data_IF_952525985709
#
_entry.id   IF_952525985709
#
_cell.length_a   1.000
_cell.length_b   1.000
_cell.length_c   1.000
_cell.angle_alpha   90.00
_cell.angle_beta   90.00
_cell.angle_gamma   90.00
#
_symmetry.space_group_name_H-M   'P 1'
#
loop_
_entity.id
_entity.type
_entity.pdbx_description
1 polymer ?
#
# COMPACT_ATOMS: atom_id res chain seq x y z
N UNK A 1 6.77 -30.64 5.03
CA UNK A 1 5.39 -31.15 5.10
C UNK A 1 4.43 -31.12 4.40
N UNK A 2 3.68 -32.24 4.19
CA UNK A 2 2.84 -33.05 2.91
C UNK A 2 1.57 -31.74 2.88
N UNK A 3 1.51 -30.89 1.66
CA UNK A 3 0.07 -30.30 1.11
C UNK A 3 -0.44 -31.33 0.54
N UNK A 4 -1.48 -32.41 1.13
CA UNK A 4 -2.56 -32.61 0.23
C UNK A 4 -3.06 -31.81 -0.44
N UNK A 5 -2.98 -32.02 -1.75
CA UNK A 5 -3.52 -31.40 -2.92
C UNK A 5 -4.40 -32.12 -2.99
N UNK A 6 -6.02 -31.62 -2.10
CA UNK A 6 -7.02 -32.91 -2.54
C UNK A 6 -8.52 -31.51 -2.82
N UNK A 7 -9.43 -31.55 -3.82
CA UNK A 7 -10.01 -30.56 -4.32
C UNK A 7 -10.87 -29.51 -3.02
N UNK A 8 -11.44 -30.54 -1.92
CA UNK A 8 -11.81 -30.67 -0.88
C UNK A 8 -11.13 -29.23 -0.09
N UNK A 9 -9.72 -29.22 -0.18
CA UNK A 9 -8.65 -28.54 0.24
C UNK A 9 -8.51 -27.06 -0.42
N UNK A 10 -8.37 -27.86 -1.54
CA UNK A 10 -8.26 -25.97 -2.35
C UNK A 10 -9.05 -25.17 -2.36
N UNK A 11 -10.53 -26.03 -2.40
CA UNK A 11 -11.94 -25.32 -2.78
C UNK A 11 -11.91 -24.25 -1.32
N UNK A 12 -12.06 -24.77 0.13
CA UNK A 12 -12.59 -24.75 1.24
C UNK A 12 -11.23 -24.19 2.17
N UNK A 13 -10.39 -24.66 2.37
CA UNK A 13 -9.15 -24.59 3.42
C UNK A 13 -9.16 -23.05 3.89
N UNK A 14 -8.81 -21.65 2.75
CA UNK A 14 -8.77 -20.72 3.00
C UNK A 14 -10.23 -19.89 4.03
N UNK A 15 -11.36 -20.50 2.93
CA UNK A 15 -12.58 -20.08 3.76
C UNK A 15 -12.48 -20.98 5.26
N UNK A 16 -12.28 -21.91 5.38
CA UNK A 16 -12.17 -22.73 7.04
C UNK A 16 -11.04 -21.57 8.10
N UNK A 17 -9.85 -21.19 7.34
CA UNK A 17 -9.32 -20.47 8.00
C UNK A 17 -9.63 -19.15 8.73
N UNK A 18 -10.28 -18.70 7.08
CA UNK A 18 -10.68 -17.53 7.26
C UNK A 18 -11.96 -17.14 8.78
N UNK A 19 -13.05 -18.22 8.90
CA UNK A 19 -14.02 -17.98 9.42
C UNK A 19 -13.46 -18.61 11.32
N UNK A 20 -12.59 -19.07 10.73
CA UNK A 20 -11.87 -19.50 12.34
C UNK A 20 -11.17 -18.26 13.13
N UNK A 21 -10.32 -17.44 11.91
CA UNK A 21 -9.04 -16.65 12.38
C UNK A 21 -9.90 -15.05 12.89
N UNK A 22 -11.08 -14.97 11.99
CA UNK A 22 -11.74 -13.75 11.91
C UNK A 22 -13.07 -13.85 12.79
N UNK A 23 -13.70 -14.88 12.69
CA UNK A 23 -15.16 -14.58 12.86
C UNK A 23 -15.30 -15.35 14.21
N UNK A 24 -14.04 -15.70 14.02
CA UNK A 24 -13.63 -16.75 16.02
C UNK A 24 -14.75 -17.80 15.79
N UNK A 25 -15.38 -18.37 15.13
CA UNK A 25 -16.07 -20.06 14.91
C UNK A 25 -15.34 -21.17 15.26
N UNK A 26 -15.88 -21.85 16.21
CA UNK A 26 -15.54 -23.26 16.75
C UNK A 26 -16.07 -24.05 15.47
N UNK A 27 -14.90 -25.14 15.20
CA UNK A 27 -15.01 -25.87 14.06
C UNK A 27 -15.80 -26.99 14.16
N UNK A 28 -16.88 -27.45 15.14
CA UNK A 28 -18.00 -27.68 15.21
C UNK A 28 -18.94 -27.01 14.38
N UNK A 29 -19.45 -25.35 14.31
CA UNK A 29 -20.34 -24.32 13.85
C UNK A 29 -19.43 -24.74 12.48
N UNK A 30 -18.53 -24.49 12.33
CA UNK A 30 -17.76 -24.67 10.83
C UNK A 30 -17.97 -25.87 10.04
N UNK A 31 -18.22 -26.92 10.69
CA UNK A 31 -18.68 -28.40 9.81
C UNK A 31 -19.48 -28.40 9.57
N UNK A 32 -20.57 -27.55 9.84
CA UNK A 32 -22.20 -26.98 10.25
C UNK A 32 -22.71 -26.77 8.38
N UNK A 33 -22.01 -25.86 8.45
CA UNK A 33 -21.78 -24.61 7.01
C UNK A 33 -20.82 -24.73 6.38
N UNK A 34 -19.40 -25.72 6.20
CA UNK A 34 -18.92 -26.27 4.97
C UNK A 34 -19.11 -27.63 5.03
N UNK A 35 -19.14 -28.42 3.95
CA UNK A 35 -19.08 -29.53 3.56
C UNK A 35 -17.48 -30.68 3.64
N UNK A 36 -17.30 -29.98 4.89
CA UNK A 36 -15.74 -31.01 5.39
C UNK A 36 -15.96 -31.12 6.76
N UNK A 37 -15.29 -32.41 7.48
CA UNK A 37 -15.50 -33.34 8.22
C UNK A 37 -14.61 -32.37 9.43
N UNK A 38 -15.44 -32.59 10.94
CA UNK A 38 -15.02 -31.65 11.94
C UNK A 38 -13.31 -31.95 12.14
N UNK A 39 -12.95 -32.82 12.13
CA UNK A 39 -11.74 -33.93 12.26
C UNK A 39 -10.42 -33.19 10.90
N UNK A 40 -11.04 -32.87 10.00
CA UNK A 40 -10.31 -32.40 8.77
C UNK A 40 -10.15 -30.72 9.22
N UNK A 41 -10.94 -30.06 9.25
CA UNK A 41 -11.16 -28.85 9.51
C UNK A 41 -10.08 -28.48 10.91
N UNK A 42 -10.20 -29.05 11.94
CA UNK A 42 -9.45 -29.42 13.19
C UNK A 42 -8.00 -29.47 12.62
N UNK A 43 -7.36 -30.24 11.43
CA UNK A 43 -6.18 -30.40 11.26
C UNK A 43 -5.90 -29.32 10.51
N UNK A 44 -6.47 -28.69 9.70
CA UNK A 44 -6.24 -27.46 8.79
C UNK A 44 -5.57 -26.28 9.52
N UNK A 45 -6.67 -26.16 10.94
CA UNK A 45 -5.98 -25.02 11.80
C UNK A 45 -5.21 -25.48 12.51
N UNK A 46 -4.63 -26.70 12.97
CA UNK A 46 -3.46 -26.66 13.68
C UNK A 46 -2.33 -26.88 12.42
N UNK A 47 -2.13 -27.16 11.23
CA UNK A 47 -1.11 -27.12 10.39
C UNK A 47 -1.45 -25.43 10.49
N UNK A 48 -2.22 -24.61 10.03
CA UNK A 48 -2.08 -23.37 9.86
C UNK A 48 -1.45 -22.85 11.21
N UNK A 49 -1.75 -23.01 12.26
CA UNK A 49 -1.46 -22.59 13.68
C UNK A 49 0.17 -23.05 13.94
N UNK A 50 0.74 -24.09 13.21
CA UNK A 50 1.90 -24.65 13.26
C UNK A 50 2.96 -24.07 12.16
N UNK A 51 2.15 -23.97 11.01
CA UNK A 51 3.01 -22.54 10.06
C UNK A 51 3.30 -21.19 10.13
N UNK A 52 2.26 -20.57 10.84
CA UNK A 52 2.57 -19.08 11.31
C UNK A 52 3.20 -18.72 12.31
N UNK A 53 3.19 -20.07 13.49
CA UNK A 53 4.30 -19.66 14.37
C UNK A 53 5.91 -20.00 13.66
N UNK A 54 6.38 -21.21 12.89
CA UNK A 54 7.22 -21.25 12.35
C UNK A 54 7.88 -20.28 11.52
N UNK A 55 6.68 -19.47 10.68
CA UNK A 55 6.74 -18.29 9.89
C UNK A 55 7.46 -16.97 10.77
N UNK A 56 6.69 -16.80 11.95
CA UNK A 56 7.25 -15.63 12.87
C UNK A 56 8.28 -16.16 13.58
N UNK A 57 8.68 -17.26 13.67
CA UNK A 57 10.17 -17.13 13.95
C UNK A 57 11.12 -16.76 12.87
N UNK A 58 11.49 -17.67 11.89
CA UNK A 58 12.50 -17.14 10.72
C UNK A 58 11.82 -15.66 10.87
N UNK A 59 10.69 -15.10 10.29
CA UNK A 59 10.93 -13.80 10.05
C UNK A 59 11.46 -12.61 10.98
N UNK A 60 11.34 -13.15 12.61
CA UNK A 60 12.07 -12.83 13.69
C UNK A 60 13.74 -13.04 13.83
N UNK A 61 13.91 -13.83 13.24
CA UNK A 61 15.78 -14.21 13.38
C UNK A 61 15.93 -13.49 11.59
N UNK A 62 14.93 -13.45 10.35
CA UNK A 62 15.98 -12.64 9.27
C UNK A 62 15.39 -11.33 9.73
N UNK A 63 15.24 -10.87 10.70
CA UNK A 63 15.09 -9.46 10.75
C UNK A 63 15.47 -8.66 12.18
N UNK A 64 16.50 -10.03 12.40
CA UNK A 64 17.69 -9.20 13.25
C UNK A 64 19.08 -9.23 12.58
N UNK A 65 19.03 -10.40 11.90
CA UNK A 65 20.57 -10.21 10.85
C UNK A 65 20.26 -8.89 9.94
N UNK A 66 19.04 -8.57 9.56
CA UNK A 66 19.05 -7.32 8.44
C UNK A 66 19.49 -5.55 9.29
N UNK A 67 18.40 -5.80 10.54
CA UNK A 67 18.45 -4.53 10.96
C UNK A 67 20.01 -3.95 11.23
N UNK A 68 21.00 -4.67 11.86
CA UNK A 68 22.17 -3.96 11.79
C UNK A 68 23.37 -3.25 10.50
N UNK A 69 22.65 -3.67 9.59
CA UNK A 69 22.87 -3.12 8.33
C UNK A 69 22.53 -1.46 7.68
N UNK A 70 21.18 -2.60 7.62
CA UNK A 70 20.27 -1.16 6.96
C UNK A 70 19.81 -0.48 7.82
N UNK A 71 19.50 -0.19 9.07
CA UNK A 71 19.21 1.11 9.94
C UNK A 71 20.13 2.48 9.37
N UNK A 72 21.07 2.32 9.69
CA UNK A 72 22.30 3.93 8.80
C UNK A 72 21.81 4.02 7.46
N UNK A 73 21.38 3.15 6.69
CA UNK A 73 21.67 3.32 5.52
C UNK A 73 20.11 4.05 4.82
N UNK A 74 19.17 3.41 5.73
CA UNK A 74 17.67 4.36 5.86
C UNK A 74 17.35 5.11 6.26
N UNK A 75 17.83 5.48 7.21
CA UNK A 75 17.82 7.40 8.20
C UNK A 75 18.84 8.14 7.19
N UNK A 76 19.71 7.80 6.63
CA UNK A 76 20.25 8.67 5.24
C UNK A 76 19.56 8.49 4.36
N UNK A 77 18.82 7.49 3.71
CA UNK A 77 18.27 7.65 2.40
C UNK A 77 17.08 8.78 3.09
N UNK A 78 16.02 8.49 4.11
CA UNK A 78 14.91 9.66 4.76
C UNK A 78 15.38 10.82 4.29
N UNK A 79 16.73 11.09 4.99
CA UNK A 79 17.37 12.68 5.34
C UNK A 79 17.23 13.22 3.92
N UNK A 80 18.07 12.68 3.11
CA UNK A 80 18.22 13.06 1.51
C UNK A 80 16.54 12.98 0.54
N UNK A 81 16.11 12.27 0.98
CA UNK A 81 14.51 12.18 0.24
C UNK A 81 14.22 13.77 0.86
N UNK A 82 13.78 13.76 1.90
CA UNK A 82 13.24 15.16 2.61
C UNK A 82 13.74 16.58 2.11
N UNK A 83 15.62 16.39 1.83
CA UNK A 83 16.07 17.58 1.61
C UNK A 83 16.06 17.74 0.11
N UNK A 84 15.41 16.63 -0.68
CA UNK A 84 15.04 17.30 -2.25
C UNK A 84 13.33 17.46 -2.36
N UNK A 85 12.69 17.18 -1.36
CA UNK A 85 11.08 17.40 -1.35
C UNK A 85 11.62 18.75 -1.03
N UNK A 86 12.54 19.27 0.07
CA UNK A 86 12.11 20.31 0.36
C UNK A 86 12.40 21.47 -0.80
N UNK A 87 13.47 21.02 -1.76
CA UNK A 87 13.61 21.81 -2.76
C UNK A 87 12.98 22.08 -4.25
N UNK A 88 12.40 21.05 -4.48
CA UNK A 88 11.72 21.04 -5.23
C UNK A 88 10.15 21.61 -5.42
N UNK A 89 9.67 21.99 -3.55
CA UNK A 89 8.76 22.95 -3.58
C UNK A 89 9.03 24.11 -3.01
N UNK A 90 10.51 24.15 -3.18
CA UNK A 90 11.36 25.96 -3.09
C UNK A 90 10.49 26.45 -4.82
N UNK A 91 11.62 25.33 -5.17
CA UNK A 91 11.65 25.55 -6.81
C UNK A 91 10.20 25.89 -7.71
N UNK A 92 9.00 24.99 -7.13
CA UNK A 92 7.65 25.25 -7.73
C UNK A 92 7.00 26.41 -7.08
N UNK A 93 7.06 27.08 -5.63
CA UNK A 93 6.61 27.98 -5.39
C UNK A 93 7.41 29.33 -6.23
N UNK A 94 8.54 29.67 -6.88
CA UNK A 94 8.92 30.15 -7.27
C UNK A 94 8.33 30.59 -8.12
N UNK A 95 8.37 28.89 -9.35
CA UNK A 95 8.16 29.38 -10.95
C UNK A 95 6.50 30.03 -10.81
N UNK A 96 5.53 29.40 -10.04
CA UNK A 96 4.14 29.55 -9.67
C UNK A 96 4.43 30.65 -8.98
N UNK A 97 4.92 31.96 -8.62
CA UNK A 97 5.07 32.80 -8.56
C UNK A 97 5.38 34.07 -9.60
N UNK A 98 6.59 33.23 -9.94
CA UNK A 98 6.89 33.74 -11.56
C UNK A 98 5.20 33.89 -13.00
N UNK A 99 4.72 33.01 -12.86
CA UNK A 99 4.16 32.56 -13.64
C UNK A 99 2.62 33.84 -13.43
N UNK A 100 2.15 33.80 -12.31
CA UNK A 100 1.70 34.65 -11.78
C UNK A 100 1.98 36.21 -11.86
N UNK A 101 3.08 36.68 -11.43
CA UNK A 101 3.96 38.19 -11.95
C UNK A 101 3.37 37.91 -13.86
N UNK A 102 3.46 37.38 -14.72
CA UNK A 102 3.55 37.35 -15.58
C UNK A 102 2.14 37.37 -16.32
N UNK A 103 1.20 36.19 -15.47
CA UNK A 103 -0.45 36.80 -15.51
C UNK A 103 -0.44 37.98 -14.91
N UNK A 104 0.01 39.00 -14.33
CA UNK A 104 -0.73 40.05 -13.98
C UNK A 104 -0.26 41.29 -15.06
N UNK A 105 1.31 41.01 -15.31
CA UNK A 105 1.44 41.57 -16.04
C UNK A 105 1.08 42.10 -17.70
N UNK A 106 0.58 40.59 -18.09
CA UNK A 106 -0.31 40.68 -19.14
C UNK A 106 -1.93 41.75 -18.91
N UNK A 107 -2.37 41.25 -17.92
CA UNK A 107 -3.71 41.96 -17.34
C UNK A 107 -3.62 43.48 -17.44
N UNK A 108 -2.05 43.70 -17.28
CA UNK A 108 -1.77 45.45 -16.64
C UNK A 108 -1.60 45.85 -17.86
N UNK A 109 -1.38 44.81 -19.43
CA UNK A 109 -0.77 45.35 -20.37
C UNK A 109 -1.95 45.66 -21.63
N UNK A 110 -3.22 44.51 -20.91
CA UNK A 110 -4.25 44.62 -21.86
C UNK A 110 -5.45 45.47 -21.59
N UNK A 111 -4.97 45.69 -20.17
CA UNK A 111 -6.14 47.33 -19.32
C UNK A 111 -5.64 48.52 -20.22
N UNK A 112 -4.08 48.71 -19.99
CA UNK A 112 -3.38 49.92 -20.23
C UNK A 112 -3.70 49.91 -21.99
N UNK A 113 -3.81 49.10 -23.52
CA UNK A 113 -3.19 49.57 -24.45
C UNK A 113 -4.84 49.57 -24.98
N UNK A 114 -5.54 48.67 -24.05
CA UNK A 114 -7.00 48.25 -24.82
C UNK A 114 -7.08 47.32 -25.81
N UNK A 115 -6.54 46.22 -25.91
CA UNK A 115 -6.12 45.39 -26.52
C UNK A 115 -6.18 44.03 -26.40
N UNK A 116 -6.00 42.75 -26.44
CA UNK A 116 -6.73 41.36 -26.19
C UNK A 116 -4.97 40.90 -26.64
N UNK A 117 -4.46 40.18 -25.79
CA UNK A 117 -3.15 39.47 -25.82
C UNK A 117 -3.46 37.72 -26.10
N UNK A 118 -4.27 37.53 -25.18
CA UNK A 118 -4.88 36.24 -24.73
C UNK A 118 -5.77 36.03 -25.69
N UNK A 119 -5.61 34.38 -26.16
CA UNK A 119 -6.99 34.06 -26.92
C UNK A 119 -7.79 33.94 -25.95
N UNK A 120 -9.25 34.02 -26.08
CA UNK A 120 -10.21 34.14 -25.50
C UNK A 120 -10.50 32.51 -25.37
N UNK A 121 -10.81 31.49 -24.20
CA UNK A 121 -11.09 29.94 -23.98
C UNK A 121 -12.40 29.99 -24.76
N UNK A 122 -12.55 29.03 -25.98
CA UNK A 122 -13.42 28.91 -26.52
C UNK A 122 -14.00 29.19 -28.22
N UNK A 123 -12.54 29.90 -28.39
CA UNK A 123 -12.71 29.92 -30.32
C UNK A 123 -12.22 28.54 -30.45
N UNK A 124 -13.15 27.53 -31.10
CA UNK A 124 -13.44 25.75 -31.40
C UNK A 124 -12.55 26.67 -33.11
N UNK A 125 -11.19 25.56 -33.10
CA UNK A 125 -10.73 25.72 -34.63
C UNK A 125 -11.81 25.13 -35.15
#
# INVERSE_FOLDING_TARGET
MFKYNCAKRTKYYDDVIRLHTQEGMGQKRISKIIPVSESTIKRWIRNFVRETKVKEVVMKEQVQDSVTLHGSQRDTDVKALQAEISRLKKELAHESLKSAAFNEMINVAEKQFNISIRKKAGTKQ
#
